data_IF_389221928690
#
_entry.id   IF_389221928690
#
_cell.length_a   1.000
_cell.length_b   1.000
_cell.length_c   1.000
_cell.angle_alpha   90.00
_cell.angle_beta   90.00
_cell.angle_gamma   90.00
#
_symmetry.space_group_name_H-M   'P 1'
#
loop_
_entity.id
_entity.type
_entity.pdbx_description
1 polymer ?
#
# COMPACT_ATOMS: atom_id res chain seq x y z
N UNK A 1 -16.50 -10.19 4.99
CA UNK A 1 -17.22 -11.34 5.29
C UNK A 1 -18.55 -10.04 5.32
N UNK A 2 -20.20 -11.17 4.87
CA UNK A 2 -20.76 -9.79 5.35
C UNK A 2 -21.43 -9.44 6.29
N UNK A 3 -21.55 -8.16 6.79
CA UNK A 3 -22.40 -8.00 8.22
C UNK A 3 -23.67 -8.54 8.78
N UNK A 4 -24.24 -9.28 7.93
CA UNK A 4 -25.02 -10.06 8.41
C UNK A 4 -24.59 -11.38 9.17
N UNK A 5 -23.37 -12.07 8.58
CA UNK A 5 -23.06 -12.83 9.04
C UNK A 5 -22.50 -12.99 10.51
N UNK A 6 -21.51 -11.64 9.83
CA UNK A 6 -20.86 -11.47 11.40
C UNK A 6 -21.69 -11.46 12.75
N UNK A 7 -22.57 -10.87 12.37
CA UNK A 7 -23.66 -11.13 13.71
C UNK A 7 -24.44 -11.73 13.89
N UNK A 8 -24.58 -12.66 12.67
CA UNK A 8 -25.63 -14.24 12.99
C UNK A 8 -24.64 -14.94 13.90
N UNK A 9 -23.68 -15.32 13.49
CA UNK A 9 -22.59 -15.98 14.50
C UNK A 9 -22.21 -15.06 15.64
N UNK A 10 -22.30 -14.08 15.95
CA UNK A 10 -22.51 -13.32 17.10
C UNK A 10 -23.46 -13.84 17.89
N UNK A 11 -24.76 -13.79 17.80
CA UNK A 11 -25.88 -14.03 18.17
C UNK A 11 -25.99 -16.04 18.13
N UNK A 12 -24.90 -16.60 17.73
CA UNK A 12 -24.82 -18.38 17.78
C UNK A 12 -24.23 -18.77 18.58
N UNK A 13 -22.87 -17.80 18.90
CA UNK A 13 -22.21 -18.09 20.02
C UNK A 13 -21.73 -16.96 21.22
N UNK A 14 -21.31 -17.39 22.07
CA UNK A 14 -20.72 -16.88 22.81
C UNK A 14 -19.79 -16.14 22.82
N UNK A 15 -20.03 -14.66 22.00
CA UNK A 15 -19.70 -13.48 22.69
C UNK A 15 -18.24 -12.97 22.03
N UNK A 16 -18.24 -12.72 20.65
CA UNK A 16 -16.83 -12.50 19.94
C UNK A 16 -16.70 -11.18 18.70
N UNK A 17 -18.24 -11.06 18.63
CA UNK A 17 -18.07 -10.20 17.45
C UNK A 17 -19.51 -9.51 17.25
N UNK A 18 -18.99 -8.49 18.55
CA UNK A 18 -20.10 -7.75 18.97
C UNK A 18 -20.10 -5.95 18.80
N UNK A 19 -18.59 -5.09 18.21
CA UNK A 19 -18.42 -4.72 18.04
C UNK A 19 -20.12 -3.83 16.82
N UNK A 20 -20.27 -2.96 17.37
CA UNK A 20 -21.32 -1.71 16.80
C UNK A 20 -21.01 -1.55 15.21
N UNK A 21 -22.03 -1.25 14.17
CA UNK A 21 -21.21 -0.77 12.63
C UNK A 21 -21.32 0.41 13.11
N UNK A 22 -21.79 1.42 13.62
CA UNK A 22 -20.46 2.56 13.68
C UNK A 22 -19.46 3.19 14.39
N UNK A 23 -18.98 1.11 15.18
CA UNK A 23 -17.55 1.48 15.75
C UNK A 23 -17.03 0.57 14.36
N UNK A 24 -17.42 -0.12 14.09
CA UNK A 24 -16.93 -1.29 13.38
C UNK A 24 -16.20 -0.12 11.59
N UNK A 25 -17.10 0.67 11.34
CA UNK A 25 -16.90 2.15 10.27
C UNK A 25 -15.60 2.82 10.77
N UNK A 26 -16.04 3.47 11.85
CA UNK A 26 -14.71 4.07 13.01
C UNK A 26 -12.95 3.03 12.86
N UNK A 27 -13.52 2.46 12.98
CA UNK A 27 -12.02 1.21 12.98
C UNK A 27 -11.60 0.78 11.56
N UNK A 28 -12.40 1.47 10.67
CA UNK A 28 -11.83 1.27 9.09
C UNK A 28 -11.83 -0.57 9.06
N UNK A 29 -13.36 -1.46 9.92
CA UNK A 29 -13.38 -2.70 9.56
C UNK A 29 -14.28 -2.89 8.88
N UNK A 30 -15.29 -1.90 8.38
CA UNK A 30 -16.37 -2.16 7.65
C UNK A 30 -16.29 -1.05 6.32
N UNK A 31 -16.32 -2.10 5.50
CA UNK A 31 -16.87 -1.81 3.74
C UNK A 31 -18.40 -1.90 3.50
N UNK A 32 -18.58 -0.28 2.95
CA UNK A 32 -20.21 -0.03 2.96
C UNK A 32 -20.17 0.19 1.35
N UNK A 33 -19.08 0.44 0.00
CA UNK A 33 -19.03 1.01 -0.83
C UNK A 33 -19.57 0.33 -1.83
N UNK A 34 -20.01 -1.35 -1.75
CA UNK A 34 -20.76 -2.03 -2.76
C UNK A 34 -22.35 -2.35 -2.22
N UNK A 35 -22.30 -1.71 -3.33
CA UNK A 35 -24.33 -1.95 -3.13
C UNK A 35 -24.74 -2.77 -3.58
N UNK A 36 -24.08 -4.14 -3.80
CA UNK A 36 -23.93 -5.40 -4.41
C UNK A 36 -23.98 -6.30 -3.28
N UNK A 37 -22.85 -6.19 -2.62
CA UNK A 37 -22.35 -7.14 -1.49
C UNK A 37 -22.42 -6.45 -0.02
N UNK A 38 -23.29 -5.52 -0.14
CA UNK A 38 -23.77 -4.62 0.79
C UNK A 38 -22.77 -4.35 1.99
N UNK A 39 -23.32 -4.62 3.17
CA UNK A 39 -22.06 -4.45 4.07
C UNK A 39 -20.92 -5.33 4.48
N UNK A 40 -20.52 -5.39 4.27
CA UNK A 40 -18.75 -6.24 4.47
C UNK A 40 -17.87 -5.80 5.77
N UNK A 41 -17.83 -6.43 6.03
CA UNK A 41 -16.04 -6.65 7.47
C UNK A 41 -14.96 -7.12 7.15
N UNK A 42 -13.90 -6.03 6.70
CA UNK A 42 -12.81 -6.45 6.33
C UNK A 42 -12.20 -7.46 7.54
N UNK A 43 -11.80 -8.44 7.46
CA UNK A 43 -11.31 -9.10 8.02
C UNK A 43 -10.39 -8.61 8.87
N UNK A 44 -8.59 -8.56 7.90
CA UNK A 44 -7.71 -7.95 8.32
C UNK A 44 -7.42 -6.79 9.33
N UNK A 45 -8.55 -6.12 8.89
CA UNK A 45 -8.63 -4.35 9.48
C UNK A 45 -9.31 -4.71 10.60
N UNK A 46 -10.36 -5.66 10.99
CA UNK A 46 -10.99 -6.49 12.41
C UNK A 46 -9.97 -6.84 13.34
N UNK A 47 -9.23 -7.72 12.80
CA UNK A 47 -8.50 -8.37 13.34
C UNK A 47 -7.16 -7.51 14.46
N UNK A 48 -6.90 -6.11 13.23
CA UNK A 48 -5.99 -5.48 13.85
C UNK A 48 -6.65 -3.94 14.63
N UNK A 49 -7.95 -3.74 14.67
CA UNK A 49 -8.47 -3.19 15.28
C UNK A 49 -8.45 -2.74 16.88
N UNK A 50 -8.76 -1.64 17.56
CA UNK A 50 -8.35 -1.69 18.72
C UNK A 50 -9.26 -2.84 19.93
N UNK A 51 -10.17 -2.95 19.46
CA UNK A 51 -10.82 -3.75 20.19
C UNK A 51 -10.89 -4.51 20.56
N UNK A 52 -9.88 -5.10 19.30
CA UNK A 52 -8.98 -7.23 19.19
C UNK A 52 -7.74 -6.86 19.71
N UNK A 53 -7.07 -6.08 20.21
CA UNK A 53 -5.83 -5.86 20.73
C UNK A 53 -5.66 -6.39 22.40
N UNK A 54 -5.04 -7.67 23.13
CA UNK A 54 -5.18 -8.36 24.05
C UNK A 54 -4.56 -7.57 24.97
N UNK A 55 -3.78 -5.88 25.04
CA UNK A 55 -3.21 -5.32 25.70
C UNK A 55 -3.55 -4.01 25.45
N UNK A 56 -3.84 -2.91 25.92
CA UNK A 56 -4.89 -1.65 25.99
C UNK A 56 -4.10 -0.58 26.71
N UNK A 57 -3.13 -0.13 26.64
CA UNK A 57 -2.57 0.57 27.58
C UNK A 57 -2.68 2.04 27.15
N UNK A 58 -2.32 3.51 28.25
CA UNK A 58 -2.44 4.84 27.47
C UNK A 58 -1.93 5.45 26.02
N UNK A 59 -0.42 3.99 26.04
CA UNK A 59 0.66 4.83 25.10
C UNK A 59 0.81 3.55 23.89
N UNK A 60 0.18 2.40 24.16
CA UNK A 60 0.60 1.47 23.28
C UNK A 60 -0.44 0.07 23.31
N UNK A 61 -0.84 -0.31 22.09
CA UNK A 61 -1.46 -1.86 21.77
C UNK A 61 -0.26 -2.64 21.70
N UNK A 62 -1.27 -4.20 22.21
CA UNK A 62 -0.29 -5.21 21.64
C UNK A 62 -1.58 -6.20 21.07
N UNK A 63 -1.60 -5.92 19.61
CA UNK A 63 -2.53 -6.55 18.63
C UNK A 63 -2.11 -8.01 17.67
N UNK A 64 -2.86 -8.64 17.03
CA UNK A 64 -2.31 -9.86 16.29
C UNK A 64 -1.51 -9.20 15.43
N UNK A 65 -0.53 -9.61 14.57
CA UNK A 65 0.49 -9.81 13.77
C UNK A 65 -0.13 -9.68 12.92
N UNK A 66 0.42 -8.39 11.57
CA UNK A 66 0.17 -7.54 10.28
C UNK A 66 0.73 -9.14 9.53
N UNK A 67 -0.18 -9.95 8.65
CA UNK A 67 0.37 -10.95 8.19
C UNK A 67 0.87 -10.74 6.55
N UNK A 68 0.58 -9.56 6.01
CA UNK A 68 0.70 -8.72 4.97
C UNK A 68 2.25 -8.41 4.77
N UNK A 69 2.58 -7.68 6.36
CA UNK A 69 4.50 -7.39 6.59
C UNK A 69 4.78 -8.46 6.36
N UNK A 70 4.62 -10.05 6.45
CA UNK A 70 5.78 -11.16 5.88
C UNK A 70 5.55 -11.12 4.61
N UNK A 71 4.10 -10.91 3.76
CA UNK A 71 4.15 -11.21 2.48
C UNK A 71 5.12 -9.63 1.50
N UNK A 72 4.98 -8.35 2.10
CA UNK A 72 5.65 -6.97 1.71
C UNK A 72 7.36 -6.96 1.95
N UNK A 73 7.54 -7.99 2.72
CA UNK A 73 9.02 -8.45 3.18
C UNK A 73 9.53 -9.37 2.52
N UNK A 74 8.88 -10.23 2.03
CA UNK A 74 9.68 -11.35 0.70
C UNK A 74 9.43 -10.18 -0.18
N UNK A 75 8.25 -9.16 -0.81
CA UNK A 75 8.59 -8.51 -1.80
C UNK A 75 9.80 -7.26 -1.97
N UNK A 76 10.52 -7.19 -0.81
CA UNK A 76 11.37 -6.24 -0.30
C UNK A 76 12.67 -6.96 -0.50
N UNK A 77 12.88 -7.97 -0.21
CA UNK A 77 13.56 -8.89 0.12
C UNK A 77 14.29 -9.31 -1.59
N UNK A 78 13.45 -9.63 -2.44
CA UNK A 78 13.58 -9.88 -3.45
C UNK A 78 13.87 -8.71 -4.36
N UNK A 79 12.97 -7.87 -4.12
CA UNK A 79 13.17 -6.33 -5.35
C UNK A 79 14.30 -5.34 -4.89
N UNK A 80 14.67 -5.83 -3.48
CA UNK A 80 15.93 -4.89 -3.15
C UNK A 80 15.95 -3.37 -3.39
N UNK A 81 15.16 -2.65 -4.04
CA UNK A 81 14.54 -1.46 -3.94
C UNK A 81 13.42 -1.28 -3.44
N UNK A 82 13.35 0.71 -3.14
CA UNK A 82 11.81 1.61 -2.96
C UNK A 82 10.85 1.47 -3.89
N UNK A 83 11.17 0.58 -4.99
CA UNK A 83 10.72 0.80 -6.72
C UNK A 83 10.81 0.03 -7.39
N UNK A 84 9.84 -0.60 -8.08
CA UNK A 84 9.73 -2.22 -9.16
C UNK A 84 9.07 -1.79 -9.87
N UNK A 85 9.39 -2.19 -10.86
CA UNK A 85 8.61 -2.50 -12.48
C UNK A 85 7.35 -3.42 -12.16
N UNK A 86 5.50 -3.17 -13.10
CA UNK A 86 5.07 -3.73 -13.08
C UNK A 86 5.30 -5.57 -12.90
N UNK A 87 6.13 -5.59 -14.13
CA UNK A 87 6.50 -6.98 -14.46
C UNK A 87 6.97 -7.69 -13.89
N UNK A 88 7.82 -7.09 -12.83
CA UNK A 88 8.57 -7.70 -11.57
C UNK A 88 8.34 -8.47 -10.66
N UNK A 89 7.10 -7.44 -10.07
CA UNK A 89 6.23 -7.59 -9.04
C UNK A 89 5.10 -8.56 -9.41
N UNK A 90 4.92 -8.73 -10.81
CA UNK A 90 3.48 -9.53 -11.19
C UNK A 90 4.30 -11.05 -10.96
N UNK A 91 5.37 -11.16 -11.66
CA UNK A 91 6.25 -12.43 -11.56
C UNK A 91 6.87 -13.13 -10.34
N UNK A 92 6.83 -11.54 -9.38
CA UNK A 92 7.19 -12.64 -7.96
C UNK A 92 6.27 -12.91 -7.02
N UNK A 93 4.75 -11.93 -7.21
CA UNK A 93 3.73 -11.90 -6.47
C UNK A 93 3.45 -13.01 -7.15
N UNK A 94 2.90 -13.51 -8.50
CA UNK A 94 2.14 -14.68 -8.57
C UNK A 94 2.69 -15.96 -8.56
N UNK A 95 3.83 -15.93 -7.81
CA UNK A 95 4.77 -17.34 -7.30
C UNK A 95 4.64 -17.40 -5.72
N UNK A 96 4.30 -16.22 -5.25
CA UNK A 96 4.10 -16.34 -3.58
C UNK A 96 2.33 -17.02 -3.28
N UNK A 97 2.69 -17.52 -2.15
CA UNK A 97 1.37 -18.05 -1.66
C UNK A 97 0.30 -17.42 -0.36
N UNK A 98 -0.70 -17.37 -1.51
CA UNK A 98 -1.57 -16.59 -0.42
C UNK A 98 -2.32 -18.24 0.56
N UNK A 99 -2.61 -17.86 1.13
CA UNK A 99 -3.61 -18.68 1.65
C UNK A 99 -5.34 -18.52 1.24
N UNK A 100 -5.56 -19.50 0.85
CA UNK A 100 -6.85 -19.47 0.08
C UNK A 100 -7.68 -20.31 0.75
N UNK A 101 -7.23 -21.10 1.37
CA UNK A 101 -8.28 -22.28 2.70
C UNK A 101 -7.28 -22.57 3.84
N UNK A 102 -8.10 -22.63 4.55
CA UNK A 102 -7.37 -23.63 6.02
C UNK A 102 -6.26 -24.66 5.69
N UNK A 103 -6.73 -25.38 4.73
CA UNK A 103 -6.17 -26.77 4.16
C UNK A 103 -5.63 -26.61 2.47
N UNK A 104 -5.72 -25.25 2.08
CA UNK A 104 -4.54 -25.40 1.08
C UNK A 104 -4.23 -23.63 0.60
N UNK A 105 -2.94 -23.98 0.34
CA UNK A 105 -2.28 -22.29 -0.35
C UNK A 105 -2.30 -22.78 -1.66
N UNK A 106 -2.53 -21.81 -2.23
CA UNK A 106 -2.57 -21.55 -3.94
C UNK A 106 -2.24 -19.49 -4.43
N UNK A 107 -1.65 -20.11 -5.31
CA UNK A 107 -0.70 -19.01 -5.71
C UNK A 107 -1.62 -17.33 -6.10
N UNK A 108 -1.78 -16.33 -5.81
CA UNK A 108 -3.03 -15.16 -5.82
C UNK A 108 -3.47 -15.26 -7.18
N UNK A 109 -5.18 -14.83 -7.52
CA UNK A 109 -5.17 -15.32 -8.63
C UNK A 109 -4.99 -13.43 -9.30
N UNK A 110 -3.99 -13.57 -9.82
CA UNK A 110 -3.64 -12.27 -10.48
C UNK A 110 -4.72 -12.18 -11.85
N UNK A 111 -5.84 -11.22 -11.97
CA UNK A 111 -6.55 -10.93 -13.15
C UNK A 111 -6.13 -9.67 -13.62
N UNK A 112 -6.88 -9.64 -14.87
CA UNK A 112 -6.31 -8.95 -15.92
C UNK A 112 -6.75 -7.20 -15.11
N UNK A 113 -7.89 -7.02 -14.02
CA UNK A 113 -7.97 -5.83 -13.94
C UNK A 113 -6.77 -5.46 -13.05
N UNK A 114 -6.40 -6.42 -11.94
CA UNK A 114 -5.35 -6.40 -11.03
C UNK A 114 -3.65 -6.00 -11.47
N UNK A 115 -3.66 -6.26 -12.87
CA UNK A 115 -2.38 -6.07 -13.66
C UNK A 115 -2.72 -4.58 -13.93
N UNK A 116 -3.78 -4.46 -14.43
CA UNK A 116 -4.32 -2.72 -15.09
C UNK A 116 -4.42 -1.81 -13.87
N UNK A 117 -4.75 -2.14 -12.58
CA UNK A 117 -4.13 -1.21 -11.77
C UNK A 117 -2.78 -1.40 -11.57
N UNK A 118 -2.12 -1.75 -11.39
CA UNK A 118 -0.59 -1.93 -11.00
C UNK A 118 0.03 -1.22 -12.23
N UNK A 119 -0.39 -1.37 -13.31
CA UNK A 119 0.60 -0.49 -14.37
C UNK A 119 -0.48 1.62 -14.23
N UNK A 120 -1.29 0.99 -13.56
CA UNK A 120 -1.73 2.75 -13.54
C UNK A 120 -1.14 3.62 -12.21
N UNK A 121 -0.37 2.10 -11.23
CA UNK A 121 0.10 3.07 -9.98
C UNK A 121 1.86 3.21 -11.10
N UNK A 122 2.23 2.56 -11.65
CA UNK A 122 3.24 2.79 -12.25
C UNK A 122 3.50 4.04 -13.32
N UNK A 123 2.41 4.22 -14.32
CA UNK A 123 2.21 5.35 -14.92
C UNK A 123 2.37 6.85 -14.03
N UNK A 124 1.84 6.88 -13.32
CA UNK A 124 1.94 8.06 -13.05
C UNK A 124 3.15 8.13 -11.37
N UNK A 125 4.35 7.37 -11.56
CA UNK A 125 5.54 7.23 -11.08
C UNK A 125 6.59 6.43 -11.84
N UNK A 126 6.84 7.07 -13.06
CA UNK A 126 8.22 6.81 -14.02
C UNK A 126 8.07 5.99 -14.26
N UNK A 127 6.87 4.98 -14.40
CA UNK A 127 6.97 3.41 -14.94
C UNK A 127 7.37 2.70 -14.05
N UNK A 128 7.43 2.81 -12.84
CA UNK A 128 7.20 2.36 -11.43
C UNK A 128 7.01 2.33 -10.49
N UNK A 129 6.67 1.14 -9.47
CA UNK A 129 5.46 0.90 -8.61
C UNK A 129 6.57 0.99 -6.99
N UNK A 130 5.94 2.35 -6.62
CA UNK A 130 6.38 2.81 -4.99
C UNK A 130 6.05 1.50 -4.32
N UNK A 131 6.79 0.63 -3.45
CA UNK A 131 6.45 -0.20 -2.56
C UNK A 131 5.86 -0.05 -1.30
N UNK A 132 6.37 0.81 -0.71
CA UNK A 132 5.63 1.54 0.60
C UNK A 132 4.11 2.54 0.26
N UNK A 133 3.99 3.04 -1.29
CA UNK A 133 3.01 3.83 -1.16
C UNK A 133 1.59 3.05 -1.16
N UNK A 134 0.56 3.85 -0.58
CA UNK A 134 -0.58 3.23 -0.06
C UNK A 134 -1.15 2.73 -1.31
N UNK A 135 -1.04 3.12 -2.42
CA UNK A 135 -2.06 2.03 -3.89
C UNK A 135 -1.37 0.95 -3.80
N UNK A 136 -0.22 0.97 -3.60
CA UNK A 136 0.60 -0.65 -3.48
C UNK A 136 -0.06 -1.27 -2.52
N UNK A 137 -0.54 -0.50 -1.43
CA UNK A 137 -0.84 -1.42 0.20
C UNK A 137 -2.08 -2.30 -0.65
N UNK A 138 -2.87 -1.21 -1.43
CA UNK A 138 -4.55 -1.74 -1.72
C UNK A 138 -4.48 -2.41 -2.83
N UNK A 139 -3.30 -2.59 -3.50
CA UNK A 139 -3.01 -3.92 -4.66
C UNK A 139 -2.81 -4.80 -3.70
N UNK A 140 -2.25 -4.68 -3.20
CA UNK A 140 -1.83 -5.83 -1.96
C UNK A 140 -3.00 -6.60 -1.21
N UNK A 141 -3.80 -5.28 -0.47
CA UNK A 141 -5.69 -5.94 0.28
C UNK A 141 -5.94 -6.73 -0.99
N UNK A 142 -5.96 -6.60 -2.47
CA UNK A 142 -6.88 -6.84 -3.36
C UNK A 142 -6.09 -8.09 -3.78
N UNK A 143 -5.21 -8.03 -3.64
CA UNK A 143 -4.50 -9.94 -4.23
C UNK A 143 -4.76 -10.41 -2.94
N UNK A 144 -4.51 -10.43 -1.63
CA UNK A 144 -4.22 -11.20 -0.45
C UNK A 144 -5.14 -10.55 0.38
N UNK A 145 -6.78 -11.09 0.42
CA UNK A 145 -7.71 -9.80 1.25
C UNK A 145 -7.76 -10.97 2.38
N UNK A 146 -6.90 -11.75 3.03
CA UNK A 146 -7.35 -12.39 3.95
C UNK A 146 -5.57 -11.84 5.14
N UNK A 147 -4.50 -11.61 4.20
CA UNK A 147 -3.42 -11.40 4.89
C UNK A 147 -3.31 -9.76 5.25
N UNK A 148 -3.58 -9.04 4.24
CA UNK A 148 -3.01 -7.71 4.20
C UNK A 148 -4.71 -6.84 4.52
N UNK A 149 -4.30 -5.89 5.25
CA UNK A 149 -5.48 -4.59 5.79
C UNK A 149 -5.50 -4.06 4.54
N UNK A 150 -7.17 -3.32 4.23
CA UNK A 150 -7.26 -1.76 3.44
C UNK A 150 -6.60 -1.06 3.75
N UNK A 151 -5.62 -0.22 3.41
CA UNK A 151 -5.30 0.82 3.58
C UNK A 151 -5.84 2.12 3.41
N UNK A 152 -6.94 2.32 4.42
CA UNK A 152 -7.54 3.99 4.55
C UNK A 152 -6.96 4.64 4.28
N UNK A 153 -7.28 6.06 3.86
CA UNK A 153 -6.78 7.21 3.80
C UNK A 153 -6.18 7.61 5.22
N UNK A 154 -5.38 8.67 5.41
CA UNK A 154 -5.08 9.49 6.45
C UNK A 154 -6.14 10.16 7.16
N UNK A 155 -6.32 9.89 8.55
CA UNK A 155 -7.60 10.32 9.08
C UNK A 155 -8.85 10.40 9.05
N UNK A 156 -9.26 9.25 7.62
CA UNK A 156 -10.74 8.72 7.58
C UNK A 156 -10.91 7.69 8.37
N UNK A 157 -10.19 6.79 9.17
CA UNK A 157 -10.14 5.98 10.42
C UNK A 157 -9.89 6.38 11.65
N UNK A 158 -10.36 5.84 12.85
CA UNK A 158 -9.85 5.89 14.24
C UNK A 158 -9.42 5.06 14.93
N UNK A 159 -7.90 4.83 15.90
CA UNK A 159 -7.84 3.61 16.52
C UNK A 159 -8.10 3.77 17.79
N UNK A 160 -9.84 4.58 18.06
CA UNK A 160 -10.21 4.39 19.56
C UNK A 160 -10.69 3.10 20.04
N UNK A 161 -10.14 2.67 21.19
CA UNK A 161 -10.65 2.00 22.15
C UNK A 161 -12.36 1.85 22.83
N UNK A 162 -12.29 0.78 22.90
CA UNK A 162 -14.48 0.40 23.07
C UNK A 162 -14.34 1.62 24.48
N UNK A 163 -14.02 1.63 25.03
CA UNK A 163 -14.05 2.77 26.35
C UNK A 163 -13.86 4.09 25.84
N UNK A 164 -13.27 4.23 24.87
CA UNK A 164 -12.62 5.91 23.81
C UNK A 164 -14.05 6.20 23.34
N UNK A 165 -14.13 5.10 22.56
CA UNK A 165 -15.46 4.95 21.69
C UNK A 165 -17.07 5.94 22.48
N UNK A 166 -16.45 5.01 23.70
CA UNK A 166 -17.91 4.80 24.62
C UNK A 166 -18.91 3.61 24.56
N UNK A 167 -20.12 3.75 25.18
CA UNK A 167 -21.19 2.99 25.37
C UNK A 167 -22.14 2.06 24.31
N UNK A 168 -21.55 3.04 22.91
CA UNK A 168 -22.58 2.64 21.49
C UNK A 168 -21.13 2.11 20.96
N UNK A 169 -19.92 1.46 21.66
CA UNK A 169 -18.92 0.68 20.93
C UNK A 169 -19.43 -0.76 20.66
N UNK A 170 -20.31 -1.85 21.66
CA UNK A 170 -21.08 -2.91 20.82
C UNK A 170 -22.33 -2.89 20.63
N UNK A 171 -22.71 -3.45 19.73
CA UNK A 171 -24.64 -3.54 18.95
C UNK A 171 -25.08 -3.97 20.07
N UNK A 172 -26.61 -3.86 20.42
CA UNK A 172 -27.49 -4.33 20.71
C UNK A 172 -27.92 -5.49 20.27
N UNK A 173 -28.17 -6.48 21.08
CA UNK A 173 -29.23 -7.68 20.61
C UNK A 173 -30.29 -7.31 19.40
N UNK A 174 -30.68 -6.54 19.64
CA UNK A 174 -31.70 -6.12 18.17
C UNK A 174 -31.17 -5.66 17.13
N UNK A 175 -30.29 -4.91 17.31
CA UNK A 175 -29.61 -4.53 15.98
C UNK A 175 -28.96 -5.62 15.47
N UNK A 176 -27.91 -6.62 16.48
CA UNK A 176 -27.35 -7.97 15.71
C UNK A 176 -28.65 -8.36 14.81
N UNK A 177 -29.60 -8.66 15.05
CA UNK A 177 -30.51 -9.38 14.67
C UNK A 177 -31.31 -8.77 13.50
N UNK A 178 -31.34 -7.44 13.22
CA UNK A 178 -31.54 -6.88 12.41
C UNK A 178 -30.94 -6.87 11.12
N UNK A 179 -29.81 -7.00 11.43
CA UNK A 179 -28.70 -7.18 10.02
C UNK A 179 -28.84 -8.51 9.71
N UNK A 180 -28.58 -10.19 10.78
CA UNK A 180 -28.78 -10.79 10.63
C UNK A 180 -30.26 -11.49 9.57
N UNK A 181 -31.10 -11.45 10.05
CA UNK A 181 -32.65 -11.05 9.26
C UNK A 181 -32.62 -10.62 8.02
N UNK A 182 -31.69 -9.13 7.70
CA UNK A 182 -31.79 -8.95 6.16
C UNK A 182 -31.22 -9.84 4.99
N UNK A 183 -30.37 -11.07 5.55
CA UNK A 183 -29.90 -11.62 3.96
C UNK A 183 -30.88 -12.36 2.84
N UNK A 184 -32.31 -12.03 3.35
CA UNK A 184 -33.17 -11.98 2.50
C UNK A 184 -33.61 -11.45 1.04
N UNK A 185 -33.17 -10.16 1.39
CA UNK A 185 -33.20 -9.58 0.07
C UNK A 185 -32.91 -8.84 -0.45
N UNK A 186 -31.60 -8.72 -0.74
CA UNK A 186 -30.55 -8.48 -2.00
C UNK A 186 -29.42 -9.85 -2.64
N UNK A 187 -30.55 -10.04 -3.43
CA UNK A 187 -30.17 -10.91 -4.98
C UNK A 187 -30.76 -9.86 -6.09
N UNK A 188 -30.15 -8.84 -6.72
CA UNK A 188 -29.79 -8.48 -7.79
C UNK A 188 -29.33 -9.40 -7.96
N UNK A 189 -30.15 -10.09 -9.53
CA UNK A 189 -29.66 -10.24 -11.34
C UNK A 189 -28.49 -10.36 -11.39
N UNK A 190 -28.88 -11.44 -12.24
CA UNK A 190 -27.27 -11.62 -13.06
C UNK A 190 -26.74 -10.72 -14.19
N UNK A 191 -25.64 -10.48 -14.11
CA UNK A 191 -24.62 -9.99 -14.93
C UNK A 191 -23.51 -10.35 -14.87
N UNK A 192 -22.35 -11.14 -15.12
CA UNK A 192 -21.14 -11.28 -14.99
C UNK A 192 -19.83 -10.29 -15.58
N UNK A 193 -20.25 -9.75 -16.17
CA UNK A 193 -19.67 -7.85 -16.74
C UNK A 193 -19.98 -6.62 -15.42
N UNK A 194 -20.61 -7.07 -14.89
CA UNK A 194 -20.60 -5.70 -13.63
C UNK A 194 -20.00 -6.33 -12.16
N UNK A 195 -19.56 -7.61 -12.07
CA UNK A 195 -19.06 -8.17 -11.33
C UNK A 195 -17.16 -7.90 -11.04
N UNK A 196 -16.62 -7.56 -11.95
CA UNK A 196 -15.33 -7.36 -12.21
C UNK A 196 -14.98 -5.90 -11.42
N UNK A 197 -16.20 -5.12 -11.65
CA UNK A 197 -15.64 -3.71 -11.07
C UNK A 197 -16.29 -3.68 -9.82
N UNK A 198 -17.14 -4.58 -8.95
CA UNK A 198 -17.75 -4.34 -7.87
C UNK A 198 -17.24 -5.20 -6.84
N UNK A 199 -16.32 -5.81 -6.99
CA UNK A 199 -15.11 -6.68 -6.05
C UNK A 199 -13.92 -5.15 -5.57
N UNK A 200 -13.77 -4.80 -6.61
CA UNK A 200 -12.91 -3.66 -5.93
C UNK A 200 -13.39 -2.21 -6.09
N UNK A 201 -14.80 -2.21 -5.46
CA UNK A 201 -15.28 -0.94 -5.04
C UNK A 201 -15.09 0.10 -3.93
N UNK A 202 -14.04 -0.65 -2.90
CA UNK A 202 -13.15 1.01 -2.35
C UNK A 202 -12.29 1.06 -2.92
N UNK A 203 -11.77 0.83 -4.31
CA UNK A 203 -10.46 1.33 -4.32
C UNK A 203 -10.37 2.86 -5.01
N UNK A 204 -9.54 3.65 -4.62
CA UNK A 204 -9.53 4.80 -4.75
C UNK A 204 -7.95 5.21 -5.21
N UNK A 205 -7.54 6.26 -6.32
CA UNK A 205 -6.85 6.10 -7.17
C UNK A 205 -6.13 7.98 -6.17
N UNK A 206 -6.25 8.35 -5.32
CA UNK A 206 -5.13 9.21 -4.36
C UNK A 206 -4.00 8.26 -4.03
N UNK A 207 -3.19 9.12 -3.93
CA UNK A 207 -1.62 8.46 -3.46
C UNK A 207 -1.34 8.94 -2.31
N UNK A 208 -0.81 8.13 -1.16
CA UNK A 208 0.30 8.56 -0.19
C UNK A 208 1.07 8.11 0.07
N UNK A 209 2.43 8.60 -0.02
CA UNK A 209 3.73 8.01 0.05
C UNK A 209 4.78 8.36 1.06
N UNK A 210 5.25 8.03 1.94
CA UNK A 210 6.29 7.81 3.33
C UNK A 210 7.73 8.91 2.64
N UNK A 211 7.65 8.48 1.41
CA UNK A 211 9.11 9.29 0.78
C UNK A 211 8.97 9.90 -0.43
N UNK A 212 9.44 10.74 -0.68
CA UNK A 212 9.93 11.37 -2.05
C UNK A 212 10.64 10.88 -2.87
N UNK A 213 9.72 9.47 -3.82
CA UNK A 213 10.49 8.76 -4.85
C UNK A 213 11.04 9.64 -5.89
N UNK A 214 10.80 10.77 -6.30
CA UNK A 214 11.00 11.42 -7.37
C UNK A 214 11.76 11.58 -7.32
N UNK A 215 13.54 11.74 -6.69
CA UNK A 215 14.56 10.85 -7.16
C UNK A 215 15.13 9.63 -7.89
N UNK A 216 14.54 8.53 -7.32
CA UNK A 216 14.47 7.11 -8.13
C UNK A 216 13.99 7.16 -9.13
N UNK A 217 12.52 7.46 -9.17
CA UNK A 217 12.15 7.33 -10.92
C UNK A 217 12.58 8.12 -11.64
N UNK A 218 13.11 9.20 -11.49
CA UNK A 218 14.02 9.92 -12.96
C UNK A 218 15.17 9.78 -13.40
N UNK A 219 15.83 8.41 -12.43
CA UNK A 219 17.46 8.08 -12.36
C UNK A 219 17.50 7.47 -13.82
N UNK A 220 16.38 6.75 -14.65
CA UNK A 220 16.99 5.66 -16.20
C UNK A 220 17.07 6.79 -17.14
N UNK A 221 16.77 8.31 -17.23
CA UNK A 221 17.03 8.72 -18.62
C UNK A 221 18.07 9.68 -18.31
N UNK A 222 18.51 10.32 -17.07
CA UNK A 222 19.73 11.59 -16.84
C UNK A 222 20.94 10.77 -16.87
N UNK A 223 20.95 10.05 -16.74
CA UNK A 223 22.63 9.30 -16.72
C UNK A 223 23.30 9.15 -17.66
N UNK A 224 22.55 8.52 -18.72
CA UNK A 224 23.27 8.45 -20.32
C UNK A 224 23.40 9.70 -20.89
N UNK A 225 22.55 11.19 -20.49
CA UNK A 225 22.87 12.52 -21.42
C UNK A 225 23.61 13.11 -20.82
N UNK A 226 24.03 12.84 -19.12
CA UNK A 226 25.32 13.47 -18.56
C UNK A 226 26.42 12.77 -19.08
N UNK A 227 26.44 11.14 -19.00
CA UNK A 227 27.70 10.31 -19.77
C UNK A 227 28.39 11.04 -21.03
N UNK A 228 27.77 10.97 -22.15
CA UNK A 228 27.49 11.50 -23.50
C UNK A 228 28.04 13.12 -23.06
N UNK A 229 27.01 13.58 -22.69
CA UNK A 229 28.08 15.30 -22.69
C UNK A 229 29.05 15.21 -21.67
N UNK A 230 29.57 14.38 -21.17
CA UNK A 230 30.95 14.55 -20.21
C UNK A 230 31.90 13.87 -21.18
N UNK A 231 31.77 12.76 -22.39
CA UNK A 231 32.43 12.46 -22.99
C UNK A 231 32.87 13.46 -24.23
N UNK A 232 31.85 13.91 -24.62
CA UNK A 232 31.72 14.75 -25.42
C UNK A 232 32.60 16.14 -25.62
N UNK A 233 32.68 16.31 -24.03
CA UNK A 233 33.29 17.89 -23.41
C UNK A 233 34.94 17.40 -23.58
N UNK A 234 35.13 16.38 -22.89
CA UNK A 234 36.82 15.45 -23.07
C UNK A 234 37.00 15.39 -24.55
N UNK A 235 36.37 14.89 -25.58
CA UNK A 235 37.02 15.18 -26.78
C UNK A 235 37.10 16.44 -27.23
N UNK A 236 36.20 17.19 -27.06
CA UNK A 236 36.50 18.92 -27.92
C UNK A 236 38.07 19.58 -26.94
N UNK A 237 38.32 19.14 -25.45
CA UNK A 237 38.87 19.99 -25.24
C UNK A 237 40.27 18.88 -25.33
N UNK A 238 40.08 17.79 -25.56
CA UNK A 238 41.50 16.90 -26.20
C UNK A 238 41.87 17.15 -27.35
N UNK A 239 40.84 18.04 -28.19
CA UNK A 239 41.34 18.18 -29.97
C UNK A 239 41.38 20.04 -29.98
N UNK A 240 41.13 20.76 -29.15
CA UNK A 240 41.39 21.97 -28.93
C UNK A 240 43.18 22.09 -27.78
N UNK A 241 43.56 21.27 -26.98
CA UNK A 241 44.63 20.83 -26.77
C UNK A 241 45.65 20.30 -27.91
N UNK A 242 45.29 19.49 -28.95
CA UNK A 242 46.22 19.35 -29.93
C UNK A 242 46.31 20.47 -30.97
N UNK A 243 45.76 21.15 -30.92
CA UNK A 243 45.52 22.73 -32.19
C UNK A 243 46.13 23.59 -31.77
N UNK A 244 46.49 24.59 -30.67
CA UNK A 244 46.74 25.44 -29.98
C UNK A 244 47.53 25.25 -28.73
N UNK A 245 49.20 25.08 -28.84
CA UNK A 245 50.07 25.77 -27.96
C UNK A 245 51.26 25.78 -28.65
N UNK A 246 51.35 26.65 -29.70
CA UNK A 246 52.50 27.09 -29.80
C UNK A 246 53.20 28.67 -29.47
N UNK A 247 53.03 29.01 -28.11
CA UNK A 247 53.72 30.13 -27.63
C UNK A 247 54.06 30.54 -26.77
N UNK A 248 55.36 30.75 -26.30
CA UNK A 248 55.78 31.45 -25.59
C UNK A 248 56.04 30.76 -24.01
N UNK A 249 56.65 30.46 -23.75
CA UNK A 249 57.46 30.94 -21.87
C UNK A 249 57.54 32.17 -21.67
N UNK A 250 56.70 32.75 -20.32
CA UNK A 250 57.18 33.44 -19.73
C UNK A 250 56.18 33.24 -18.31
N UNK A 251 56.01 32.90 -17.21
CA UNK A 251 57.53 33.94 -16.44
C UNK A 251 56.09 34.11 -15.48
N UNK A 252 56.33 33.50 -14.10
CA UNK A 252 55.88 33.82 -12.76
C UNK A 252 54.42 34.13 -11.86
N UNK A 253 53.52 33.50 -11.21
CA UNK A 253 53.53 33.81 -10.30
C UNK A 253 52.80 32.43 -9.42
N UNK A 254 52.76 32.44 -8.19
CA UNK A 254 51.83 31.39 -7.01
C UNK A 254 50.81 32.07 -7.06
N UNK A 255 49.83 30.50 -7.62
CA UNK A 255 48.19 30.86 -6.98
C UNK A 255 48.19 29.80 -5.91
N UNK A 256 47.37 30.95 -4.56
CA UNK A 256 46.64 30.38 -3.72
C UNK A 256 45.49 30.00 -3.17
N UNK A 257 45.28 29.13 -3.78
CA UNK A 257 43.42 28.89 -3.54
C UNK A 257 42.92 29.16 -2.42
N UNK A 258 41.81 29.93 -1.89
CA UNK A 258 41.23 29.56 -0.58
C UNK A 258 40.37 28.42 -0.29
N UNK A 259 40.60 27.46 0.18
CA UNK A 259 39.81 26.58 0.67
C UNK A 259 38.47 27.12 1.57
N UNK A 260 37.71 27.07 0.70
CA UNK A 260 36.16 26.67 1.27
C UNK A 260 35.63 25.77 2.20
N UNK A 261 35.43 25.97 3.59
CA UNK A 261 35.37 25.37 4.57
C UNK A 261 33.80 24.97 4.73
N UNK A 262 33.38 23.80 4.70
CA UNK A 262 32.06 23.05 4.92
C UNK A 262 31.43 23.87 6.88
N UNK A 263 30.53 24.46 7.07
CA UNK A 263 29.99 24.47 7.68
C UNK A 263 28.96 23.17 8.47
N UNK A 264 28.93 22.28 9.25
CA UNK A 264 27.62 21.62 10.03
C UNK A 264 27.15 22.63 10.50
N UNK A 265 25.52 22.65 11.08
CA UNK A 265 24.70 23.06 11.74
C UNK A 265 24.10 21.90 12.66
N UNK A 266 24.05 21.62 13.78
CA UNK A 266 23.67 20.49 14.36
C UNK A 266 22.33 20.79 15.36
#
# INVERSE_FOLDING_TARGET
>A
VPLSKFYSTALDTDWRFGESEAYLRELGALDETSSWYGKQVIIPNYLQAASNCIVSMPHYLVCCINECEALLGEIEAKVGSEVAPPADILALVGNMTSQTTVDHDEPPHLDTSLRTQLDQIAATHGGRVPLHGRLFAQWLHYVFPRECPFPHKSGSTTALRPNEFGDSSIATKTEMRSHADSEGEDKATEGLGKEEMQWMSQWSSEEELIADYASVTRASWGSAHFAIAGLLLLLVCGVVSTFGFSRRMMGSEAGLLPTHSKSHFV
#
